data_IF_851007833273
#
_entry.id   IF_851007833273
#
_cell.length_a   1.000
_cell.length_b   1.000
_cell.length_c   1.000
_cell.angle_alpha   90.00
_cell.angle_beta   90.00
_cell.angle_gamma   90.00
#
_symmetry.space_group_name_H-M   'P 1'
#
loop_
_entity.id
_entity.type
_entity.pdbx_description
1 polymer ?
#
# COMPACT_ATOMS: atom_id res chain seq x y z
N UNK A 1 21.90 5.76 -1.79
CA UNK A 1 20.56 5.65 -2.06
C UNK A 1 19.07 6.27 -1.37
N UNK A 2 18.03 6.34 -2.13
CA UNK A 2 16.73 6.77 -1.57
C UNK A 2 15.96 5.90 -0.67
N UNK A 3 15.30 6.30 0.10
CA UNK A 3 14.61 5.48 1.05
C UNK A 3 13.29 5.39 -0.15
N UNK A 4 13.08 5.25 -0.94
CA UNK A 4 11.53 4.24 -1.79
C UNK A 4 12.40 3.65 -2.71
N UNK A 5 13.78 3.20 -2.76
CA UNK A 5 14.36 2.38 -3.67
C UNK A 5 14.55 1.40 -2.57
N UNK A 6 14.93 1.44 -0.91
CA UNK A 6 14.61 0.14 -0.22
C UNK A 6 13.21 -0.35 -0.31
N UNK A 7 12.20 0.43 -0.17
CA UNK A 7 10.96 -0.02 -0.24
C UNK A 7 10.59 -0.32 -1.10
N UNK A 8 11.00 -0.31 -2.49
CA UNK A 8 11.16 -1.05 -3.78
C UNK A 8 11.82 -2.31 -3.67
N UNK A 9 12.83 -2.80 -2.27
CA UNK A 9 13.51 -3.91 -2.74
C UNK A 9 12.75 -4.88 -1.57
N UNK A 10 12.08 -4.07 -0.99
CA UNK A 10 11.31 -5.01 0.52
C UNK A 10 10.10 -5.50 -0.33
N UNK A 11 9.33 -4.86 -0.91
CA UNK A 11 8.43 -5.14 -2.18
C UNK A 11 8.47 -6.03 -3.19
N UNK A 12 9.66 -5.78 -3.53
CA UNK A 12 10.06 -7.54 -4.15
C UNK A 12 10.15 -8.68 -3.52
N UNK A 13 10.40 -8.66 -2.39
CA UNK A 13 10.70 -9.95 -1.98
C UNK A 13 9.18 -10.58 -1.34
N UNK A 14 8.35 -10.28 -1.96
CA UNK A 14 6.71 -11.00 -0.99
C UNK A 14 6.80 -11.48 -0.19
N UNK A 15 7.36 -12.89 -0.53
CA UNK A 15 8.03 -13.82 -0.02
C UNK A 15 8.34 -13.98 1.42
N UNK A 16 8.91 -12.62 1.67
CA UNK A 16 9.88 -13.00 2.92
C UNK A 16 8.53 -12.65 4.04
N UNK A 17 9.12 -13.36 5.67
CA UNK A 17 8.58 -13.56 6.52
C UNK A 17 7.70 -12.01 6.70
N UNK A 18 8.65 -10.92 6.62
CA UNK A 18 8.65 -9.65 7.03
C UNK A 18 7.41 -9.57 6.24
N UNK A 19 7.09 -9.52 4.88
CA UNK A 19 5.84 -9.22 4.08
C UNK A 19 4.65 -10.05 4.10
N UNK A 20 4.79 -11.05 4.51
CA UNK A 20 3.85 -12.18 4.36
C UNK A 20 3.42 -11.54 5.99
N UNK A 21 3.88 -11.47 7.25
CA UNK A 21 3.68 -11.18 8.28
C UNK A 21 2.50 -9.36 7.92
N UNK A 22 3.12 -8.66 7.35
CA UNK A 22 2.61 -7.81 6.85
C UNK A 22 1.16 -7.66 6.60
N UNK A 23 1.40 -8.14 5.69
CA UNK A 23 -0.07 -8.83 4.48
C UNK A 23 -0.67 -9.39 5.47
N UNK A 24 -0.52 -10.80 5.92
CA UNK A 24 -1.57 -10.80 7.07
C UNK A 24 -2.49 -10.01 7.71
N UNK A 25 -1.87 -8.46 8.66
CA UNK A 25 -2.47 -8.49 9.10
C UNK A 25 -3.17 -7.36 8.90
N UNK A 26 -2.76 -6.59 7.60
CA UNK A 26 -3.78 -5.80 6.56
C UNK A 26 -4.63 -6.63 5.91
N UNK A 27 -4.71 -7.96 5.25
CA UNK A 27 -5.75 -8.94 4.90
C UNK A 27 -7.02 -9.33 5.90
N UNK A 28 -6.39 -9.11 7.45
CA UNK A 28 -7.43 -9.19 8.36
C UNK A 28 -8.30 -7.69 8.62
N UNK A 29 -7.70 -6.70 8.42
CA UNK A 29 -7.87 -5.42 7.95
C UNK A 29 -9.04 -5.05 7.80
N UNK A 30 -8.81 -5.16 6.42
CA UNK A 30 -9.34 -5.09 5.41
C UNK A 30 -10.79 -6.20 4.90
N UNK A 31 -10.75 -7.46 5.59
CA UNK A 31 -11.67 -7.79 5.78
C UNK A 31 -12.96 -7.20 6.57
N UNK A 32 -12.55 -6.29 7.61
CA UNK A 32 -13.54 -5.72 8.67
C UNK A 32 -14.28 -4.45 7.88
N UNK A 33 -13.55 -3.84 6.33
CA UNK A 33 -13.84 -2.38 6.15
C UNK A 33 -14.65 -2.80 5.10
N UNK A 34 -15.39 -2.14 4.47
CA UNK A 34 -16.32 -1.79 3.27
C UNK A 34 -15.75 -2.25 2.32
N UNK A 35 -15.96 -2.73 1.15
CA UNK A 35 -15.45 -3.43 -0.11
C UNK A 35 -14.59 -2.04 -1.03
N UNK A 36 -15.50 -0.87 -0.99
CA UNK A 36 -14.74 0.33 -1.79
C UNK A 36 -14.59 1.38 -0.19
N UNK A 37 -13.53 1.76 0.63
CA UNK A 37 -13.27 2.75 1.35
C UNK A 37 -12.23 3.66 0.85
N UNK A 38 -12.27 5.13 1.07
CA UNK A 38 -11.45 6.19 0.69
C UNK A 38 -10.14 5.54 1.98
N UNK A 39 -8.92 5.47 1.69
CA UNK A 39 -7.77 5.73 2.40
C UNK A 39 -7.06 7.09 2.38
N UNK A 40 -6.64 7.52 3.94
CA UNK A 40 -5.61 8.94 4.07
C UNK A 40 -4.70 8.87 3.36
N UNK A 41 -4.18 7.92 3.68
CA UNK A 41 -2.56 7.81 2.82
C UNK A 41 -2.85 6.40 1.70
N UNK A 42 -1.95 6.20 1.01
CA UNK A 42 -1.47 5.01 0.03
C UNK A 42 -0.92 4.43 1.26
N UNK A 43 -1.08 2.73 1.02
CA UNK A 43 -0.58 1.85 1.88
C UNK A 43 0.67 1.43 0.85
N UNK A 44 1.48 2.03 -0.08
CA UNK A 44 2.65 2.01 -1.16
C UNK A 44 2.78 2.72 -1.77
N UNK A 45 3.54 4.10 -0.87
CA UNK A 45 3.97 5.52 -1.32
C UNK A 45 4.60 5.42 -2.52
N UNK A 46 5.61 4.36 -2.62
CA UNK A 46 6.59 4.48 -3.84
C UNK A 46 5.91 4.27 -4.86
N UNK A 47 5.10 3.30 -4.68
CA UNK A 47 4.24 2.75 -6.15
C UNK A 47 3.40 3.69 -6.78
N UNK A 48 2.50 4.20 -5.40
CA UNK A 48 1.97 5.42 -5.97
C UNK A 48 2.44 6.81 -6.29
N UNK A 49 3.62 7.75 -5.99
CA UNK A 49 3.80 8.14 -6.41
C UNK A 49 4.91 7.92 -7.86
N UNK A 50 5.07 6.93 -8.10
CA UNK A 50 5.71 6.47 -9.17
C UNK A 50 4.18 6.22 -10.55
N UNK A 51 2.95 6.04 -9.91
CA UNK A 51 2.05 6.11 -10.94
C UNK A 51 1.86 7.48 -10.83
N UNK A 52 2.36 8.58 -10.47
CA UNK A 52 1.83 9.84 -10.51
C UNK A 52 0.90 10.38 -9.15
N UNK A 53 0.71 9.50 -8.40
CA UNK A 53 0.28 10.63 -7.26
C UNK A 53 1.17 11.61 -6.59
N UNK A 54 0.43 12.81 -6.08
CA UNK A 54 1.00 13.53 -5.81
C UNK A 54 0.15 14.00 -4.15
N UNK A 55 1.03 14.60 -3.04
CA UNK A 55 0.26 14.66 -1.42
C UNK A 55 -0.05 15.80 -1.97
N UNK A 56 -0.95 15.98 -2.71
CA UNK A 56 -1.72 17.59 -2.97
C UNK A 56 -3.19 17.65 -2.52
N UNK A 57 -3.70 18.22 -2.21
CA UNK A 57 -5.54 18.01 -2.39
C UNK A 57 -5.94 18.17 -3.89
N UNK A 58 -7.09 17.57 -3.76
CA UNK A 58 -7.60 16.87 -5.34
C UNK A 58 -7.02 14.88 -5.20
N UNK A 59 -6.25 15.12 -4.75
CA UNK A 59 -5.81 13.57 -5.13
C UNK A 59 -6.40 12.72 -4.04
N UNK A 60 -7.11 11.47 -4.70
CA UNK A 60 -8.09 10.40 -3.68
C UNK A 60 -7.22 9.08 -3.80
N UNK A 61 -6.97 8.29 -3.33
CA UNK A 61 -6.68 7.09 -3.19
C UNK A 61 -7.87 6.47 -2.31
N UNK A 62 -8.32 5.12 -3.31
CA UNK A 62 -9.19 4.58 -3.08
C UNK A 62 -8.79 3.06 -2.49
N UNK A 63 -9.06 2.38 -1.75
CA UNK A 63 -8.54 1.36 -1.56
C UNK A 63 -9.68 0.16 -1.77
N UNK A 64 -9.28 -0.45 -2.82
CA UNK A 64 -10.14 -1.55 -3.37
C UNK A 64 -9.90 -3.09 -2.52
N UNK A 65 -10.78 -3.64 -1.72
CA UNK A 65 -10.75 -4.79 -1.30
C UNK A 65 -10.94 -6.31 -2.22
N UNK A 66 -9.83 -6.29 -3.12
CA UNK A 66 -9.65 -7.38 -3.90
C UNK A 66 -8.94 -8.35 -3.61
N UNK A 67 -9.86 -9.62 -2.79
CA UNK A 67 -9.39 -10.75 -2.34
C UNK A 67 -8.39 -11.32 -3.88
#
# INVERSE_FOLDING_TARGET
MGAYKYLQEIYRKKQSDVMRFIFRIRTWHYRQVAAIHRAPKSTRPEKARRLGYKAKAGYVNKQYQFL
#
